data_IF_008117203331
#
_entry.id   IF_008117203331
#
_cell.length_a   1.000
_cell.length_b   1.000
_cell.length_c   1.000
_cell.angle_alpha   90.00
_cell.angle_beta   90.00
_cell.angle_gamma   90.00
#
_symmetry.space_group_name_H-M   'P 1'
#
loop_
_entity.id
_entity.type
_entity.pdbx_description
1 polymer ?
#
# COMPACT_ATOMS: atom_id res chain seq x y z
N UNK A 1 -19.37 -11.64 3.80
CA UNK A 1 -18.24 -11.15 4.76
C UNK A 1 -17.43 -10.80 3.35
N UNK A 2 -16.66 -9.75 3.50
CA UNK A 2 -16.09 -9.00 2.32
C UNK A 2 -14.63 -9.62 2.12
N UNK A 3 -14.41 -10.44 0.67
CA UNK A 3 -13.50 -11.11 0.14
C UNK A 3 -12.28 -10.27 1.10
N UNK A 4 -11.60 -9.11 0.53
CA UNK A 4 -10.67 -8.54 1.31
C UNK A 4 -9.96 -9.04 3.11
N UNK A 5 -11.44 -9.02 3.81
CA UNK A 5 -11.06 -9.62 4.96
C UNK A 5 -10.52 -11.03 5.07
N UNK A 6 -11.56 -11.88 3.94
CA UNK A 6 -10.79 -13.28 4.64
C UNK A 6 -9.22 -14.21 3.74
N UNK A 7 -8.69 -12.61 2.38
CA UNK A 7 -7.63 -12.96 2.13
C UNK A 7 -6.25 -12.27 3.24
N UNK A 8 -6.79 -11.44 4.32
CA UNK A 8 -6.13 -11.10 5.22
C UNK A 8 -5.24 -9.72 5.21
N UNK A 9 -6.04 -9.11 4.04
CA UNK A 9 -5.59 -7.43 3.63
C UNK A 9 -6.54 -6.63 4.58
N UNK A 10 -5.60 -5.67 4.77
CA UNK A 10 -6.57 -4.42 5.59
C UNK A 10 -7.29 -3.47 4.64
N UNK A 11 -8.01 -3.05 5.59
CA UNK A 11 -9.32 -1.66 5.02
C UNK A 11 -8.79 -1.08 3.82
N UNK A 12 -7.50 -0.56 4.71
CA UNK A 12 -6.74 0.76 4.19
C UNK A 12 -5.98 0.54 2.88
N UNK A 13 -5.55 -1.06 2.84
CA UNK A 13 -5.06 -1.29 1.47
C UNK A 13 -5.35 -1.88 0.75
N UNK A 14 -6.46 -2.03 0.82
CA UNK A 14 -7.87 -2.92 0.09
C UNK A 14 -8.15 -1.38 -0.63
N UNK A 15 -8.82 -0.27 -0.23
CA UNK A 15 -9.15 1.24 -0.67
C UNK A 15 -7.84 1.79 -1.43
N UNK A 16 -6.53 1.60 -0.98
CA UNK A 16 -5.33 1.92 -1.90
C UNK A 16 -5.20 1.19 -3.08
N UNK A 17 -5.47 -0.08 -3.33
CA UNK A 17 -5.34 -1.21 -4.70
C UNK A 17 -6.86 -0.64 -5.27
N UNK A 18 -7.48 -0.30 -4.88
CA UNK A 18 -9.27 0.28 -5.56
C UNK A 18 -8.79 1.09 -6.03
N UNK A 19 -8.14 2.40 -5.20
CA UNK A 19 -7.44 4.17 -5.63
C UNK A 19 -6.70 3.83 -6.76
N UNK A 20 -5.67 2.80 -6.90
CA UNK A 20 -4.61 2.58 -7.66
C UNK A 20 -5.54 2.19 -9.38
N UNK A 21 -6.09 0.74 -9.27
CA UNK A 21 -6.83 0.82 -10.91
C UNK A 21 -7.82 1.59 -11.14
N UNK A 22 -8.89 2.61 -9.99
CA UNK A 22 -9.35 3.27 -10.88
C UNK A 22 -8.72 4.54 -11.34
N UNK A 23 -7.58 5.06 -11.13
CA UNK A 23 -6.30 5.75 -11.59
C UNK A 23 -6.09 5.21 -13.05
N UNK A 24 -5.93 3.67 -13.07
CA UNK A 24 -5.19 3.63 -14.79
C UNK A 24 -6.58 3.14 -15.18
N UNK A 25 -7.86 3.26 -15.24
CA UNK A 25 -8.89 2.88 -15.63
C UNK A 25 -9.60 4.70 -16.34
N UNK A 26 -8.87 6.08 -15.70
CA UNK A 26 -9.49 6.67 -16.29
C UNK A 26 -8.53 7.65 -17.63
N UNK A 27 -9.23 7.97 -18.79
CA UNK A 27 -8.47 8.49 -20.04
C UNK A 27 -8.77 10.32 -19.43
N UNK A 28 -7.53 10.54 -18.83
CA UNK A 28 -7.37 12.11 -18.95
C UNK A 28 -6.16 12.16 -17.80
N UNK A 29 -5.53 13.35 -18.22
CA UNK A 29 -4.17 13.99 -17.45
C UNK A 29 -4.94 14.69 -16.25
N UNK A 30 -4.66 14.87 -14.86
CA UNK A 30 -5.47 15.69 -13.77
C UNK A 30 -5.01 14.69 -12.53
N UNK A 31 -4.18 14.26 -12.36
CA UNK A 31 -3.73 13.54 -10.47
C UNK A 31 -2.60 12.87 -10.79
N UNK A 32 -1.44 13.98 -10.92
CA UNK A 32 -0.52 13.02 -10.75
C UNK A 32 -0.13 12.05 -10.10
N UNK A 33 0.02 10.39 -10.51
CA UNK A 33 0.02 9.76 -9.34
C UNK A 33 1.27 9.83 -8.07
N UNK A 34 0.58 10.36 -7.05
CA UNK A 34 1.21 10.46 -6.07
C UNK A 34 2.68 9.52 -5.70
N UNK A 35 3.51 10.43 -5.85
CA UNK A 35 4.67 9.66 -5.61
C UNK A 35 5.20 8.09 -5.17
N UNK A 36 4.98 6.93 -5.76
CA UNK A 36 5.91 5.84 -4.62
C UNK A 36 6.54 6.17 -3.68
N UNK A 37 6.21 6.17 -2.08
CA UNK A 37 6.85 6.82 -1.08
C UNK A 37 8.00 5.84 -0.68
N UNK A 38 8.85 5.63 -1.20
CA UNK A 38 10.06 5.01 -0.68
C UNK A 38 9.89 4.92 1.33
N UNK A 39 9.65 4.56 1.49
CA UNK A 39 9.23 4.53 3.12
C UNK A 39 10.78 2.91 3.49
N UNK A 40 11.88 2.83 4.02
CA UNK A 40 12.46 2.15 4.56
C UNK A 40 11.91 1.66 6.15
N UNK A 41 10.95 0.73 5.69
CA UNK A 41 10.87 0.36 7.43
C UNK A 41 11.98 -0.87 7.55
N UNK A 42 12.26 -0.27 9.09
CA UNK A 42 13.02 -1.46 10.12
C UNK A 42 12.73 -1.56 10.96
N UNK A 43 12.57 -2.93 11.37
CA UNK A 43 12.16 -3.53 12.38
C UNK A 43 13.21 -3.31 13.67
N UNK A 44 12.79 -2.95 14.80
CA UNK A 44 13.75 -3.06 15.64
C UNK A 44 13.38 -3.64 17.01
N UNK A 45 14.13 -4.91 17.47
CA UNK A 45 13.67 -5.75 18.50
C UNK A 45 15.27 -5.64 19.36
N UNK A 46 14.93 -5.71 20.90
CA UNK A 46 16.04 -5.48 22.27
C UNK A 46 16.80 -4.21 21.80
N UNK A 47 16.27 -3.42 20.97
CA UNK A 47 17.14 -2.13 21.50
C UNK A 47 18.06 -2.13 19.52
N UNK A 48 17.96 -2.99 18.74
CA UNK A 48 18.75 -3.51 18.00
C UNK A 48 17.98 -3.32 16.57
N UNK A 49 18.47 -3.24 15.49
CA UNK A 49 18.08 -2.77 14.22
C UNK A 49 18.01 -4.24 13.83
N UNK A 50 16.77 -4.76 13.57
CA UNK A 50 17.35 -5.95 12.50
C UNK A 50 17.44 -5.97 11.12
N UNK A 51 18.11 -6.82 10.36
CA UNK A 51 18.16 -6.60 9.11
C UNK A 51 17.05 -7.61 7.96
N UNK A 52 16.31 -6.89 7.43
CA UNK A 52 14.73 -7.25 6.86
C UNK A 52 15.92 -8.68 5.85
N UNK A 53 15.82 -9.62 5.90
CA UNK A 53 16.44 -10.80 5.25
C UNK A 53 15.89 -10.61 4.06
#
# INVERSE_FOLDING_TARGET
MALWKDIGITYTRFSQVAAAALRNCRKGAGVEAKKDTQLKITQWDAGKAQKQG
#
